data_IF_347543503445
#
_entry.id   IF_347543503445
#
_cell.length_a   1.000
_cell.length_b   1.000
_cell.length_c   1.000
_cell.angle_alpha   90.00
_cell.angle_beta   90.00
_cell.angle_gamma   90.00
#
_symmetry.space_group_name_H-M   'P 1'
#
loop_
_entity.id
_entity.type
_entity.pdbx_description
1 polymer ?
#
# COMPACT_ATOMS: atom_id res chain seq x y z
N UNK A 1 11.87 -13.62 -4.16
CA UNK A 1 10.53 -13.12 -4.65
C UNK A 1 9.65 -13.71 -3.42
N UNK A 2 9.61 -12.55 -2.13
CA UNK A 2 8.78 -12.44 -0.96
C UNK A 2 7.17 -12.97 -1.63
N UNK A 3 6.71 -13.84 -1.53
CA UNK A 3 5.06 -13.98 -1.66
C UNK A 3 4.41 -13.69 -0.45
N UNK A 4 3.87 -12.71 -0.47
CA UNK A 4 3.06 -12.15 1.27
C UNK A 4 1.93 -13.04 1.31
N UNK A 5 1.59 -13.84 2.48
CA UNK A 5 0.40 -14.68 2.74
C UNK A 5 -0.87 -14.44 2.83
N UNK A 6 -1.98 -14.78 2.29
CA UNK A 6 -2.94 -14.63 2.06
C UNK A 6 -3.39 -13.56 3.32
N UNK A 7 -3.00 -13.83 4.71
CA UNK A 7 -3.08 -12.99 5.68
C UNK A 7 -2.46 -11.27 5.52
N UNK A 8 -1.30 -11.38 4.90
CA UNK A 8 -0.58 -10.39 4.87
C UNK A 8 -1.14 -9.31 3.66
N UNK A 9 -2.01 -10.35 2.51
CA UNK A 9 -2.48 -9.28 1.47
C UNK A 9 -3.56 -8.69 2.28
N UNK A 10 -4.29 -9.30 2.93
CA UNK A 10 -5.58 -8.91 3.43
C UNK A 10 -5.22 -8.01 4.05
N UNK A 11 -4.28 -7.75 5.13
CA UNK A 11 -4.38 -6.98 6.29
C UNK A 11 -3.07 -5.59 5.60
N UNK A 12 -2.42 -5.74 4.26
CA UNK A 12 -2.23 -5.19 3.29
C UNK A 12 -3.21 -4.43 2.82
N UNK A 13 -4.37 -5.09 2.58
CA UNK A 13 -5.13 -3.97 1.71
C UNK A 13 -6.17 -3.39 2.83
N UNK A 14 -6.13 -4.04 3.90
CA UNK A 14 -7.11 -3.05 5.12
C UNK A 14 -6.33 -1.89 6.06
N UNK A 15 -4.70 -2.10 5.46
CA UNK A 15 -3.69 -0.75 5.48
C UNK A 15 -3.61 0.36 4.46
N UNK A 16 -4.22 -0.46 3.20
CA UNK A 16 -3.94 0.95 2.24
C UNK A 16 -5.58 1.96 2.59
N UNK A 17 -6.83 0.78 2.64
CA UNK A 17 -8.04 1.72 2.73
C UNK A 17 -7.40 2.87 3.86
N UNK A 18 -7.04 2.34 4.98
CA UNK A 18 -6.80 3.53 6.03
C UNK A 18 -5.99 4.80 5.75
N UNK A 19 -4.76 3.86 4.93
CA UNK A 19 -3.65 5.02 4.30
C UNK A 19 -4.15 6.07 3.04
N UNK A 20 -5.21 5.74 2.33
CA UNK A 20 -6.17 6.66 1.16
C UNK A 20 -6.96 7.61 2.52
N UNK A 21 -7.50 7.38 3.50
CA UNK A 21 -8.61 8.02 3.86
C UNK A 21 -7.50 8.50 5.28
N UNK A 22 -6.81 8.14 5.66
CA UNK A 22 -5.61 9.43 6.62
C UNK A 22 -5.06 10.49 5.42
N UNK A 23 -4.95 10.01 4.44
CA UNK A 23 -3.75 10.84 3.23
C UNK A 23 -4.57 11.08 2.26
N UNK A 24 -4.37 12.41 1.98
CA UNK A 24 -5.60 12.93 0.71
C UNK A 24 -4.33 12.94 -0.31
N UNK A 25 -4.93 12.97 -1.73
CA UNK A 25 -3.88 13.48 -3.04
C UNK A 25 -2.86 14.53 -2.99
N UNK A 26 -2.60 15.15 -2.13
CA UNK A 26 -1.87 16.45 -1.88
C UNK A 26 -0.34 15.74 -1.10
N UNK A 27 -0.85 14.74 -0.17
CA UNK A 27 0.13 14.50 0.78
C UNK A 27 1.15 13.07 -0.11
N UNK A 28 1.54 13.56 -0.96
CA UNK A 28 2.55 12.94 -1.98
C UNK A 28 3.51 11.82 -1.53
N UNK A 29 4.36 12.40 0.14
CA UNK A 29 5.25 12.35 0.15
C UNK A 29 4.95 11.14 1.39
N UNK A 30 3.97 11.01 1.79
CA UNK A 30 2.94 10.02 3.02
C UNK A 30 3.68 8.09 2.51
N UNK A 31 4.31 7.99 3.51
CA UNK A 31 4.47 6.22 2.91
C UNK A 31 3.96 5.32 4.07
N UNK A 32 3.35 3.80 3.03
CA UNK A 32 3.13 3.15 3.21
C UNK A 32 4.27 2.01 3.95
N UNK A 33 4.39 1.68 4.95
CA UNK A 33 5.78 0.84 5.44
C UNK A 33 5.18 -1.06 5.89
N UNK A 34 6.60 -1.68 6.30
CA UNK A 34 6.23 -2.77 6.86
C UNK A 34 7.20 -3.04 7.86
N UNK A 35 7.15 -3.55 8.84
CA UNK A 35 8.21 -3.37 10.31
C UNK A 35 8.48 -4.86 9.60
N UNK A 36 9.69 -5.05 10.72
CA UNK A 36 10.42 -5.84 11.12
C UNK A 36 9.59 -7.04 11.11
N UNK A 37 8.25 -7.12 11.81
CA UNK A 37 7.64 -8.32 12.33
C UNK A 37 6.35 -8.66 11.31
N UNK A 38 6.37 -8.12 9.74
CA UNK A 38 5.83 -8.17 9.05
C UNK A 38 4.43 -7.32 9.15
N UNK A 39 4.42 -6.20 10.04
CA UNK A 39 2.85 -5.62 10.28
C UNK A 39 3.39 -4.49 9.58
N UNK A 40 2.06 -3.83 9.07
CA UNK A 40 2.00 -2.89 8.04
C UNK A 40 1.45 -1.43 8.61
N UNK A 41 1.98 0.12 8.48
CA UNK A 41 2.42 1.48 8.93
C UNK A 41 2.10 2.15 8.19
N UNK A 42 2.12 3.43 8.49
CA UNK A 42 1.96 4.49 7.25
C UNK A 42 2.67 5.47 8.47
N UNK A 43 3.17 6.93 7.74
CA UNK A 43 3.47 8.01 8.11
C UNK A 43 3.66 8.87 7.64
N UNK A 44 3.32 10.16 7.70
CA UNK A 44 3.77 11.10 7.39
C UNK A 44 5.30 11.68 6.92
N UNK A 45 5.22 11.63 5.43
CA UNK A 45 7.17 12.22 5.55
C UNK A 45 7.58 11.13 4.22
N UNK A 46 8.23 11.28 3.55
CA UNK A 46 9.11 10.80 2.45
C UNK A 46 9.82 9.42 2.93
N UNK A 47 9.93 9.32 4.45
CA UNK A 47 10.78 7.76 4.45
C UNK A 47 10.03 6.83 5.68
N UNK A 48 10.21 6.15 5.37
CA UNK A 48 9.67 4.72 6.42
C UNK A 48 10.32 4.79 7.80
N UNK A 49 9.84 4.55 8.53
CA UNK A 49 10.37 4.31 9.79
C UNK A 49 11.80 3.38 10.31
N UNK A 50 12.40 3.77 10.81
CA UNK A 50 13.71 3.37 11.08
C UNK A 50 13.39 2.09 11.18
N UNK A 51 14.23 1.09 10.62
CA UNK A 51 14.06 -0.75 10.09
C UNK A 51 12.54 -1.32 10.19
N UNK A 52 11.83 0.04 8.99
CA UNK A 52 10.97 -0.08 8.26
C UNK A 52 11.38 -0.52 7.20
N UNK A 53 10.35 -1.54 5.75
CA UNK A 53 10.62 -1.90 4.52
C UNK A 53 9.76 -0.60 4.17
N UNK A 54 10.43 0.40 2.96
CA UNK A 54 9.24 1.17 2.67
C UNK A 54 8.27 0.20 1.51
N UNK A 55 7.11 0.51 1.39
CA UNK A 55 6.30 -0.41 0.39
C UNK A 55 6.10 0.87 -0.59
N UNK A 56 5.42 1.68 -0.75
CA UNK A 56 4.79 2.62 -1.38
C UNK A 56 4.52 3.97 -0.80
N UNK A 57 4.60 5.27 -1.47
CA UNK A 57 4.07 6.83 -1.26
C UNK A 57 3.09 7.13 -1.74
N UNK A 58 2.19 7.77 -1.32
CA UNK A 58 0.91 8.24 -1.86
C UNK A 58 1.19 8.68 -3.30
N UNK A 59 1.71 9.05 -3.31
CA UNK A 59 1.66 9.58 -5.45
C UNK A 59 2.05 8.33 -5.87
N UNK A 60 2.93 6.88 -5.52
CA UNK A 60 2.63 5.60 -6.26
C UNK A 60 1.38 4.92 -5.72
N UNK A 61 0.64 5.00 -4.70
CA UNK A 61 -0.83 4.34 -4.90
C UNK A 61 -1.29 5.23 -5.49
N UNK A 62 -1.61 6.51 -6.07
CA UNK A 62 -2.16 7.47 -7.18
C UNK A 62 -1.67 7.00 -8.69
N UNK A 63 -0.46 6.69 -8.79
CA UNK A 63 0.25 6.20 -10.07
C UNK A 63 -0.27 4.50 -10.65
N UNK A 64 -0.25 3.64 -9.41
CA UNK A 64 -0.72 2.25 -9.63
C UNK A 64 -2.05 2.60 -9.87
N UNK A 65 -2.88 2.95 -9.43
CA UNK A 65 -4.45 3.30 -9.29
C UNK A 65 -4.67 3.58 -11.06
N UNK A 66 -4.27 4.64 -11.39
CA UNK A 66 -4.15 5.31 -12.48
C UNK A 66 -3.47 4.32 -13.58
N UNK A 67 -2.39 3.93 -13.39
CA UNK A 67 -2.29 2.58 -14.50
C UNK A 67 -3.01 1.80 -14.88
N UNK A 68 -3.54 0.97 -13.59
CA UNK A 68 -4.21 -0.23 -13.76
C UNK A 68 -5.71 -0.33 -13.54
N UNK A 69 -5.98 1.39 -13.78
CA UNK A 69 -7.48 1.61 -13.55
C UNK A 69 -8.26 0.98 -12.31
N UNK A 70 -7.71 1.14 -11.54
CA UNK A 70 -8.60 1.25 -10.07
C UNK A 70 -9.14 2.81 -9.86
N UNK A 71 -10.36 2.78 -9.18
CA UNK A 71 -10.86 3.57 -8.23
C UNK A 71 -11.06 3.48 -7.07
N UNK A 72 -11.51 4.51 -6.06
CA UNK A 72 -11.68 4.22 -5.50
C UNK A 72 -12.88 3.66 -4.72
N UNK A 73 -13.86 3.38 -5.81
CA UNK A 73 -15.09 2.15 -5.53
C UNK A 73 -14.64 0.93 -5.59
N UNK A 74 -13.85 0.81 -6.46
CA UNK A 74 -13.28 -0.42 -6.80
C UNK A 74 -12.38 -1.06 -5.09
N UNK A 75 -11.77 -0.14 -4.84
CA UNK A 75 -11.12 -0.53 -3.32
C UNK A 75 -12.27 -0.50 -2.30
N UNK A 76 -13.19 0.17 -2.10
CA UNK A 76 -14.39 -0.45 -1.34
C UNK A 76 -14.66 -2.02 -1.23
N UNK A 77 -14.91 -2.56 -2.45
CA UNK A 77 -14.85 -4.10 -2.83
C UNK A 77 -13.79 -4.59 -2.28
N UNK A 78 -14.34 -6.01 -1.71
CA UNK A 78 -13.10 -7.02 -0.50
C UNK A 78 -12.45 -7.53 -1.98
N UNK A 79 -12.75 -8.05 -2.99
CA UNK A 79 -11.95 -8.35 -4.34
C UNK A 79 -11.38 -7.43 -4.82
N UNK A 80 -11.60 -6.51 -5.30
CA UNK A 80 -10.65 -4.65 -5.77
C UNK A 80 -9.66 -4.99 -4.67
N UNK A 81 -10.15 -4.55 -3.47
CA UNK A 81 -8.87 -4.56 -1.89
C UNK A 81 -7.82 -5.71 -2.10
N UNK A 82 -8.02 -7.02 -2.70
CA UNK A 82 -7.68 -7.81 -1.73
C UNK A 82 -6.39 -7.74 -3.66
N UNK A 83 -7.48 -8.06 -4.54
CA UNK A 83 -6.36 -7.54 -6.05
C UNK A 83 -5.46 -6.34 -6.15
N UNK A 84 -5.71 -5.36 -5.20
CA UNK A 84 -4.80 -4.25 -5.04
C UNK A 84 -3.77 -4.28 -4.18
N UNK A 85 -4.02 -5.09 -3.38
CA UNK A 85 -3.29 -5.49 -2.62
C UNK A 85 -1.87 -6.30 -2.98
N UNK A 86 -2.01 -7.14 -4.01
CA UNK A 86 -1.01 -7.64 -4.53
C UNK A 86 -0.50 -7.28 -5.48
N UNK A 87 -1.27 -6.19 -6.10
CA UNK A 87 -0.19 -5.05 -7.25
C UNK A 87 0.65 -4.37 -6.16
N UNK A 88 0.12 -3.58 -5.50
CA UNK A 88 0.63 -3.05 -4.47
C UNK A 88 2.19 -3.88 -3.76
N UNK A 89 2.04 -5.00 -3.54
CA UNK A 89 3.12 -5.96 -2.70
C UNK A 89 3.89 -6.69 -4.11
N UNK A 90 3.49 -6.77 -5.41
CA UNK A 90 4.38 -6.70 -6.17
C UNK A 90 5.34 -5.73 -6.59
N UNK A 91 4.72 -4.68 -7.17
CA UNK A 91 5.42 -4.00 -7.62
C UNK A 91 6.73 -3.13 -6.44
N UNK A 92 6.89 -3.25 -5.27
CA UNK A 92 7.63 -3.56 -4.14
C UNK A 92 8.75 -3.88 -4.59
N UNK A 93 8.45 -5.59 -5.05
CA UNK A 93 9.44 -6.28 -4.81
C UNK A 93 9.94 -6.80 -6.30
N UNK A 94 9.58 -5.96 -7.03
CA UNK A 94 10.40 -6.62 -8.59
C UNK A 94 11.42 -4.96 -9.14
N UNK A 95 12.67 -5.72 -9.60
CA UNK A 95 13.67 -5.20 -9.47
C UNK A 95 13.81 -3.89 -10.51
#
# INVERSE_FOLDING_TARGET
>A
MFKATPEQLKALGEKITGFLYSYGPNEVDAVLFMDADGKFGHCEGPEAAAGCEWLVNRAGVDRLMVLHSYTLLDLSRADGLDAFAELVAESVWLP
#
